data_IF_021905121373
#
_entry.id   IF_021905121373
#
_cell.length_a   1.000
_cell.length_b   1.000
_cell.length_c   1.000
_cell.angle_alpha   90.00
_cell.angle_beta   90.00
_cell.angle_gamma   90.00
#
_symmetry.space_group_name_H-M   'P 1'
#
loop_
_entity.id
_entity.type
_entity.pdbx_description
1 polymer ?
#
# COMPACT_ATOMS: atom_id res chain seq x y z
N UNK A 1 -6.19 -10.24 7.80
CA UNK A 1 -4.39 -10.44 7.23
C UNK A 1 -3.69 -9.75 7.99
N UNK A 2 -2.48 -10.29 8.89
CA UNK A 2 -1.48 -9.29 9.02
C UNK A 2 -0.28 -9.39 8.34
N UNK A 3 0.04 -8.54 7.08
CA UNK A 3 0.77 -8.64 6.61
C UNK A 3 2.46 -7.55 7.02
N UNK A 4 3.17 -8.85 7.40
CA UNK A 4 4.60 -8.40 7.61
C UNK A 4 5.44 -8.27 6.75
N UNK A 5 5.72 -7.19 6.56
CA UNK A 5 6.67 -6.26 5.43
C UNK A 5 8.01 -6.71 6.64
N UNK A 6 9.19 -6.85 5.52
CA UNK A 6 10.77 -6.54 6.00
C UNK A 6 10.83 -5.30 5.59
N UNK A 7 12.12 -4.27 6.61
CA UNK A 7 12.38 -3.05 6.42
C UNK A 7 12.82 -2.75 4.64
N UNK A 8 13.25 -3.68 4.15
CA UNK A 8 13.24 -3.98 2.74
C UNK A 8 12.73 -3.78 1.57
N UNK A 9 11.76 -4.81 1.90
CA UNK A 9 10.54 -4.82 1.29
C UNK A 9 9.74 -3.50 1.35
N UNK A 10 9.45 -2.92 2.29
CA UNK A 10 8.88 -1.63 2.64
C UNK A 10 9.80 -0.77 1.71
N UNK A 11 10.79 -0.38 2.00
CA UNK A 11 11.58 0.67 1.09
C UNK A 11 11.35 -0.28 -0.43
N UNK A 12 11.26 -1.49 -1.13
CA UNK A 12 11.33 -1.66 -2.29
C UNK A 12 9.93 -0.98 -3.08
N UNK A 13 8.74 -1.20 -1.94
CA UNK A 13 7.41 -0.87 -2.46
C UNK A 13 7.11 0.63 -2.26
N UNK A 14 8.19 1.16 -1.71
CA UNK A 14 8.06 3.14 -2.03
C UNK A 14 8.58 3.03 -2.90
N UNK A 15 9.90 2.52 -3.39
CA UNK A 15 10.83 3.30 -4.70
C UNK A 15 9.69 3.16 -5.28
N UNK A 16 9.16 1.39 -5.93
CA UNK A 16 7.90 1.46 -6.61
C UNK A 16 6.81 2.35 -6.95
N UNK A 17 6.49 2.33 -5.89
CA UNK A 17 5.20 3.68 -5.87
C UNK A 17 5.80 4.88 -6.07
N UNK A 18 6.76 5.46 -6.15
CA UNK A 18 7.27 6.91 -6.67
C UNK A 18 7.68 6.59 -8.35
N UNK A 19 8.31 5.12 -8.55
CA UNK A 19 8.12 5.21 -10.28
C UNK A 19 7.31 4.90 -11.13
N UNK A 20 6.11 4.49 -10.17
CA UNK A 20 5.29 3.54 -11.25
C UNK A 20 4.03 5.37 -11.57
N UNK A 21 4.03 5.28 -12.94
CA UNK A 21 2.54 5.92 -13.44
C UNK A 21 1.34 5.62 -13.52
N UNK A 22 1.19 4.11 -13.59
CA UNK A 22 0.00 3.70 -13.47
C UNK A 22 -0.78 3.94 -11.91
N UNK A 23 -1.80 4.65 -11.88
CA UNK A 23 -2.49 5.24 -11.13
C UNK A 23 -3.23 3.75 -9.85
N UNK A 24 -3.28 3.01 -10.72
CA UNK A 24 -3.97 1.91 -9.93
C UNK A 24 -2.85 0.73 -9.52
N UNK A 25 -1.76 0.35 -10.05
CA UNK A 25 -0.67 -0.31 -9.52
C UNK A 25 -0.25 1.04 -8.22
N UNK A 26 -0.24 2.34 -8.07
CA UNK A 26 0.19 2.78 -7.50
C UNK A 26 -1.00 2.58 -5.92
N UNK A 27 -2.13 2.64 -6.31
CA UNK A 27 -3.21 2.22 -5.50
C UNK A 27 -2.93 0.97 -4.62
N UNK A 28 -2.79 0.36 -5.42
CA UNK A 28 -2.49 -1.16 -4.87
C UNK A 28 -1.28 -1.34 -3.73
N UNK A 29 -0.59 -0.94 -4.39
CA UNK A 29 1.14 -0.63 -3.64
C UNK A 29 0.79 -0.37 -2.18
N UNK A 30 0.12 1.28 -2.12
CA UNK A 30 -0.52 2.08 -1.01
C UNK A 30 -1.32 1.17 -0.01
N UNK A 31 -2.43 0.58 -0.56
CA UNK A 31 -3.29 -0.42 -0.08
C UNK A 31 -2.19 -2.08 1.07
N UNK A 32 -1.17 -1.95 0.32
CA UNK A 32 0.18 -2.85 1.04
C UNK A 32 0.44 -2.29 1.85
N UNK A 33 1.10 -1.23 1.58
CA UNK A 33 1.95 -0.12 2.83
C UNK A 33 1.00 -0.37 4.46
N UNK A 34 -0.24 0.43 3.56
CA UNK A 34 -1.07 0.69 4.74
C UNK A 34 -1.56 -0.78 5.58
N UNK A 35 -1.80 -1.37 5.21
CA UNK A 35 -2.19 -2.78 5.39
C UNK A 35 -0.85 -3.61 6.34
N UNK A 36 0.22 -3.31 6.24
CA UNK A 36 1.41 -3.76 6.82
C UNK A 36 1.55 -2.61 8.06
N UNK A 37 1.33 -1.70 7.86
CA UNK A 37 0.95 -0.62 9.27
C UNK A 37 -0.16 -1.46 9.96
N UNK A 38 -0.82 -1.84 9.90
CA UNK A 38 -2.18 -2.46 11.03
C UNK A 38 -3.96 -1.04 10.39
N UNK A 39 -3.35 -0.88 9.11
CA UNK A 39 -4.79 -0.29 8.54
C UNK A 39 -6.02 -1.36 8.26
N UNK A 40 -6.94 -0.96 8.93
CA UNK A 40 -8.25 -1.76 8.54
C UNK A 40 -8.15 -2.02 6.94
N UNK A 41 -9.29 -2.70 6.35
CA UNK A 41 -9.53 -2.75 5.02
C UNK A 41 -10.88 -1.49 4.80
N UNK A 42 -10.80 -1.20 5.84
CA UNK A 42 -12.21 -0.30 5.95
C UNK A 42 -11.71 1.06 5.69
N UNK A 43 -10.39 1.01 6.66
CA UNK A 43 -10.10 2.39 6.32
C UNK A 43 -9.09 2.73 5.42
N UNK A 44 -8.60 1.79 4.67
CA UNK A 44 -7.37 1.48 3.38
C UNK A 44 -8.48 1.43 2.04
N UNK A 45 -9.78 1.33 2.23
CA UNK A 45 -10.96 1.53 1.25
C UNK A 45 -11.35 2.89 1.20
N UNK A 46 -11.46 3.61 2.46
CA UNK A 46 -11.79 4.96 2.43
C UNK A 46 -10.50 5.62 2.24
N UNK A 47 -9.20 5.52 2.66
CA UNK A 47 -8.19 6.45 2.25
C UNK A 47 -8.10 6.23 1.14
N UNK A 48 -8.25 5.68 0.00
CA UNK A 48 -8.08 5.35 -1.46
C UNK A 48 -9.28 6.06 -2.41
N UNK A 49 -10.41 6.16 -1.74
CA UNK A 49 -11.58 6.47 -2.34
C UNK A 49 -12.22 5.91 -3.32
N UNK A 50 -11.75 4.32 -2.76
CA UNK A 50 -12.61 3.30 -3.67
C UNK A 50 -13.94 3.12 -3.03
N UNK A 51 -14.80 3.64 -3.26
CA UNK A 51 -16.25 3.34 -2.53
C UNK A 51 -16.86 2.24 -3.67
#
# INVERSE_FOLDING_TARGET
>A
MKIILTPQQKQQLEDMHDSTCDGRVRDRLKAVLLASEGWSQTMISQALRIH
#
